data_IF_403431380316
#
_entry.id   IF_403431380316
#
_cell.length_a   1.000
_cell.length_b   1.000
_cell.length_c   1.000
_cell.angle_alpha   90.00
_cell.angle_beta   90.00
_cell.angle_gamma   90.00
#
_symmetry.space_group_name_H-M   'P 1'
#
loop_
_entity.id
_entity.type
_entity.pdbx_description
1 polymer ?
#
# COMPACT_ATOMS: atom_id res chain seq x y z
N UNK A 1 5.16 -4.25 -5.81
CA UNK A 1 4.04 -3.21 -4.57
C UNK A 1 4.05 -3.82 -3.32
N UNK A 2 3.56 -5.20 -2.95
CA UNK A 2 3.16 -5.21 -1.58
C UNK A 2 4.39 -5.35 -0.67
N UNK A 3 5.93 -5.39 -1.12
CA UNK A 3 6.81 -4.96 -0.43
C UNK A 3 7.29 -3.45 0.04
N UNK A 4 6.89 -2.41 -0.53
CA UNK A 4 6.72 -0.91 -0.07
C UNK A 4 6.03 -0.99 1.11
N UNK A 5 4.89 -1.68 1.05
CA UNK A 5 3.45 -1.65 2.01
C UNK A 5 4.61 -2.04 3.34
N UNK A 6 4.84 -3.31 3.53
CA UNK A 6 5.09 -3.88 4.16
C UNK A 6 6.90 -3.41 4.72
N UNK A 7 7.60 -2.68 4.37
CA UNK A 7 8.90 -2.33 4.41
C UNK A 7 8.43 -1.76 5.61
N UNK A 8 9.82 -1.53 6.63
CA UNK A 8 9.74 -1.29 7.84
C UNK A 8 9.51 0.20 8.54
N UNK A 9 9.73 0.95 7.45
CA UNK A 9 9.12 2.44 7.86
C UNK A 9 7.47 2.78 7.08
N UNK A 10 7.22 1.88 6.39
CA UNK A 10 5.77 1.74 6.50
C UNK A 10 5.04 0.98 7.99
N UNK A 11 5.82 -0.08 8.65
CA UNK A 11 4.84 -0.13 9.79
C UNK A 11 5.34 0.59 11.37
N UNK A 12 6.16 1.17 10.66
CA UNK A 12 6.93 2.03 11.81
C UNK A 12 6.10 3.24 12.26
N UNK A 13 5.75 3.73 11.16
CA UNK A 13 4.69 5.09 10.81
C UNK A 13 3.66 5.06 11.46
N UNK A 14 2.77 3.58 11.09
CA UNK A 14 1.35 3.57 11.63
C UNK A 14 0.25 3.73 10.67
N UNK A 15 0.53 4.53 9.63
CA UNK A 15 -0.12 5.25 8.56
C UNK A 15 -1.61 4.02 8.20
N UNK A 16 -1.11 2.90 7.44
CA UNK A 16 -1.72 2.11 6.90
C UNK A 16 -2.01 0.96 7.95
N UNK A 17 -3.46 0.71 7.92
CA UNK A 17 -3.89 -0.69 8.62
C UNK A 17 -3.29 -1.57 7.69
N UNK A 18 -2.47 -2.64 8.42
CA UNK A 18 -2.05 -4.00 8.37
C UNK A 18 -3.23 -4.95 7.75
N UNK A 19 -4.24 -5.15 8.85
CA UNK A 19 -5.14 -5.95 8.30
C UNK A 19 -5.75 -5.38 6.59
N UNK A 20 -5.82 -4.06 6.80
CA UNK A 20 -7.01 -3.91 4.97
C UNK A 20 -5.20 -4.12 4.28
N UNK A 21 -4.39 -3.46 4.36
CA UNK A 21 -2.99 -4.00 3.19
C UNK A 21 -3.39 -5.68 3.07
N UNK A 22 -3.04 -6.26 3.81
CA UNK A 22 -3.24 -7.85 3.77
C UNK A 22 -4.34 -8.59 3.13
N UNK A 23 -5.56 -7.62 3.35
CA UNK A 23 -6.80 -8.04 2.77
C UNK A 23 -6.76 -7.46 0.76
N UNK A 24 -6.18 -6.17 1.19
CA UNK A 24 -5.99 -5.97 -0.67
C UNK A 24 -5.04 -6.76 -1.13
N UNK A 25 -4.25 -6.89 -0.81
CA UNK A 25 -2.74 -7.86 -1.08
C UNK A 25 -3.36 -9.31 -1.68
N UNK A 26 -3.84 -10.18 -0.14
CA UNK A 26 -4.50 -11.02 -0.77
C UNK A 26 -5.82 -11.30 -1.63
N UNK A 27 -7.17 -10.52 -1.68
CA UNK A 27 -7.96 -10.42 -2.60
C UNK A 27 -7.64 -9.22 -3.93
N UNK A 28 -6.50 -9.08 -4.33
CA UNK A 28 -6.61 -7.94 -5.45
C UNK A 28 -8.10 -7.74 -6.50
N UNK A 29 -8.47 -8.83 -6.71
CA UNK A 29 -9.51 -8.83 -7.72
C UNK A 29 -10.75 -7.84 -7.32
N UNK A 30 -11.55 -8.40 -5.97
CA UNK A 30 -12.69 -8.03 -5.42
C UNK A 30 -11.43 -6.08 -5.32
N UNK A 31 -10.63 -5.86 -5.08
CA UNK A 31 -9.92 -4.43 -4.56
C UNK A 31 -10.23 -3.78 -5.79
N UNK A 32 -10.05 -4.28 -7.26
CA UNK A 32 -10.06 -3.71 -8.56
C UNK A 32 -11.02 -3.10 -8.57
N UNK A 33 -10.87 -1.68 -9.02
CA UNK A 33 -11.99 -0.86 -9.48
C UNK A 33 -12.29 -1.01 -11.16
N UNK A 34 -13.94 -0.81 -11.05
CA UNK A 34 -14.71 -1.14 -12.48
C UNK A 34 -13.53 -0.98 -14.00
N UNK A 35 -12.53 -0.02 -13.67
CA UNK A 35 -11.51 0.68 -14.59
C UNK A 35 -10.23 -0.38 -14.82
N UNK A 36 -9.99 -1.48 -14.09
CA UNK A 36 -8.79 -2.44 -13.78
C UNK A 36 -7.93 -1.42 -12.71
N UNK A 37 -8.30 -0.41 -12.62
CA UNK A 37 -7.54 0.00 -11.76
C UNK A 37 -7.34 -0.43 -10.29
N UNK A 38 -5.83 -0.63 -10.29
CA UNK A 38 -5.30 -1.69 -8.77
C UNK A 38 -5.41 -0.57 -8.14
N UNK A 39 -6.16 -1.09 -6.77
CA UNK A 39 -6.46 0.25 -5.56
C UNK A 39 -4.88 -0.48 -4.25
N UNK A 40 -4.56 -1.19 -4.61
CA UNK A 40 -2.81 -1.83 -4.41
C UNK A 40 -1.84 -0.80 -4.86
N UNK A 41 -1.88 -0.21 -5.77
CA UNK A 41 -1.20 0.67 -6.88
C UNK A 41 -1.14 1.98 -6.15
N UNK A 42 -2.19 2.31 -5.98
CA UNK A 42 -2.32 3.24 -5.41
C UNK A 42 -1.91 3.77 -3.67
N UNK A 43 -2.09 2.21 -2.89
CA UNK A 43 -1.70 2.20 -2.31
C UNK A 43 -0.41 2.32 -1.57
N UNK A 44 0.85 1.70 -2.47
CA UNK A 44 2.03 1.40 -3.06
C UNK A 44 2.95 3.12 -3.40
N UNK A 45 1.95 3.75 -4.40
CA UNK A 45 2.32 5.03 -4.82
C UNK A 45 2.62 5.77 -3.79
N UNK A 46 1.55 5.90 -3.15
CA UNK A 46 1.81 7.09 -1.63
C UNK A 46 2.32 6.78 -0.61
N UNK A 47 2.76 5.11 -0.23
CA UNK A 47 3.48 4.93 0.44
C UNK A 47 5.13 5.05 -0.30
N UNK A 48 5.34 4.72 -1.10
CA UNK A 48 6.59 5.50 -1.93
C UNK A 48 7.05 6.99 -2.07
N UNK A 49 5.67 7.88 -2.48
CA UNK A 49 6.09 9.34 -2.01
C UNK A 49 6.11 9.54 -0.41
N UNK A 50 5.74 8.85 0.59
CA UNK A 50 5.84 9.11 2.11
C UNK A 50 7.41 8.46 2.39
N UNK A 51 7.80 7.68 1.35
CA UNK A 51 9.27 7.69 2.01
C UNK A 51 9.98 7.95 1.57
N UNK A 52 9.81 8.72 0.32
CA UNK A 52 10.60 9.55 -0.66
C UNK A 52 10.52 10.91 0.32
N UNK A 53 9.61 11.55 0.92
CA UNK A 53 9.49 12.88 1.59
C UNK A 53 9.45 12.97 2.83
N UNK A 54 9.35 11.74 3.83
CA UNK A 54 9.48 12.34 4.93
C UNK A 54 10.53 11.18 5.52
N UNK A 55 10.93 10.07 4.62
CA UNK A 55 12.30 9.31 5.41
C UNK A 55 13.62 9.81 4.61
N UNK A 56 13.41 10.54 3.44
CA UNK A 56 14.68 11.14 3.35
C UNK A 56 15.22 12.73 3.35
#
# INVERSE_FOLDING_TARGET
MADILNSSHCINRGVYNRDFVQKVINQPEQYMTALNGSRLWHLALLEYWLQENIDG
#
